data_IF_183774667810
#
_entry.id   IF_183774667810
#
_cell.length_a   1.000
_cell.length_b   1.000
_cell.length_c   1.000
_cell.angle_alpha   90.00
_cell.angle_beta   90.00
_cell.angle_gamma   90.00
#
_symmetry.space_group_name_H-M   'P 1'
#
loop_
_entity.id
_entity.type
_entity.pdbx_description
1 polymer ?
#
# COMPACT_ATOMS: atom_id res chain seq x y z
N UNK A 1 -21.02 -3.61 22.67
CA UNK A 1 -20.50 -4.74 21.65
C UNK A 1 -20.67 -6.14 22.33
N UNK A 2 -19.88 -5.87 23.47
CA UNK A 2 -19.76 -7.16 24.85
C UNK A 2 -21.24 -8.11 24.74
N UNK A 3 -22.22 -7.31 25.26
CA UNK A 3 -23.23 -7.47 25.92
C UNK A 3 -24.08 -8.59 24.46
N UNK A 4 -24.29 -7.44 23.57
CA UNK A 4 -25.04 -8.25 22.19
C UNK A 4 -24.60 -9.81 21.61
N UNK A 5 -22.97 -9.90 21.38
CA UNK A 5 -22.62 -10.97 21.19
C UNK A 5 -22.34 -11.87 22.69
N UNK A 6 -22.46 -11.60 23.35
CA UNK A 6 -22.63 -12.72 24.82
C UNK A 6 -23.87 -12.88 24.88
N UNK A 7 -24.89 -11.84 24.69
CA UNK A 7 -26.20 -12.54 24.78
C UNK A 7 -27.23 -13.15 23.08
N UNK A 8 -26.47 -13.13 22.15
CA UNK A 8 -26.24 -14.11 21.16
C UNK A 8 -25.95 -15.47 21.13
N UNK A 9 -24.76 -15.78 22.01
CA UNK A 9 -24.12 -16.43 22.32
C UNK A 9 -25.18 -17.46 23.62
N UNK A 10 -25.91 -16.81 24.39
CA UNK A 10 -26.18 -16.97 25.54
C UNK A 10 -27.66 -17.12 26.19
N UNK A 11 -28.44 -16.32 24.76
CA UNK A 11 -29.70 -16.73 24.88
C UNK A 11 -30.56 -17.65 23.82
N UNK A 12 -29.67 -18.37 23.79
CA UNK A 12 -30.67 -19.52 22.59
C UNK A 12 -30.49 -20.75 22.64
N UNK A 13 -31.47 -21.14 24.04
CA UNK A 13 -31.84 -22.28 24.42
C UNK A 13 -30.97 -22.77 25.78
N UNK A 14 -31.98 -23.27 26.63
CA UNK A 14 -31.20 -24.15 27.96
C UNK A 14 -30.03 -24.52 26.92
N UNK A 15 -28.56 -25.70 27.74
CA UNK A 15 -27.78 -26.37 26.71
C UNK A 15 -28.51 -27.09 26.70
N UNK A 16 -28.91 -27.45 25.08
CA UNK A 16 -29.47 -28.63 24.75
C UNK A 16 -28.25 -29.82 25.56
N UNK A 17 -28.79 -30.38 26.08
CA UNK A 17 -28.33 -31.95 26.77
C UNK A 17 -28.66 -32.78 25.08
N UNK A 18 -28.04 -32.26 24.37
CA UNK A 18 -27.20 -32.90 22.89
C UNK A 18 -25.86 -33.42 23.57
N UNK A 19 -26.77 -34.89 24.44
CA UNK A 19 -26.11 -35.73 24.53
C UNK A 19 -25.59 -35.64 22.39
N UNK A 20 -23.83 -34.83 22.40
CA UNK A 20 -23.32 -35.85 21.87
C UNK A 20 -23.59 -37.31 22.44
N UNK A 21 -24.15 -38.61 21.79
CA UNK A 21 -23.24 -39.62 21.90
C UNK A 21 -22.53 -39.73 21.82
N UNK A 22 -21.20 -38.96 22.58
CA UNK A 22 -19.73 -39.72 22.50
C UNK A 22 -19.54 -41.18 23.18
N UNK A 23 -20.72 -41.88 23.81
CA UNK A 23 -20.71 -43.06 23.73
C UNK A 23 -21.71 -44.04 22.52
N UNK A 24 -22.17 -43.62 21.33
CA UNK A 24 -22.42 -44.69 20.73
C UNK A 24 -21.45 -45.40 19.71
N UNK A 25 -21.18 -46.13 20.07
CA UNK A 25 -19.91 -46.92 19.36
C UNK A 25 -20.16 -46.96 18.07
N UNK A 26 -19.08 -46.61 17.01
CA UNK A 26 -19.54 -46.20 15.33
C UNK A 26 -20.22 -47.32 14.85
N UNK A 27 -21.18 -47.00 14.88
CA UNK A 27 -22.03 -47.68 13.75
C UNK A 27 -21.42 -47.70 12.31
N UNK A 28 -21.66 -49.21 11.75
CA UNK A 28 -21.06 -49.79 10.23
C UNK A 28 -22.42 -48.60 9.47
N UNK A 29 -21.94 -47.80 8.86
CA UNK A 29 -22.77 -47.06 8.07
C UNK A 29 -23.32 -47.74 7.25
N UNK A 30 -22.57 -49.52 6.76
CA UNK A 30 -24.02 -50.23 5.79
C UNK A 30 -25.22 -50.61 6.84
N UNK A 31 -25.33 -50.53 7.79
CA UNK A 31 -26.45 -50.42 8.75
C UNK A 31 -27.89 -49.56 8.97
N UNK A 32 -27.00 -48.36 8.05
CA UNK A 32 -27.73 -47.47 8.48
C UNK A 32 -28.60 -46.79 7.04
N UNK A 33 -29.82 -46.47 7.48
CA UNK A 33 -30.62 -46.23 5.70
C UNK A 33 -30.57 -45.19 5.15
N UNK A 34 -30.72 -44.83 3.72
CA UNK A 34 -30.39 -43.59 3.20
C UNK A 34 -31.11 -42.48 3.55
N UNK A 35 -32.30 -42.52 4.09
CA UNK A 35 -32.95 -41.36 4.54
C UNK A 35 -32.37 -40.60 6.04
N UNK A 36 -31.78 -41.35 6.71
CA UNK A 36 -31.24 -41.60 7.81
C UNK A 36 -29.66 -40.89 7.31
N UNK A 37 -28.95 -41.32 6.65
CA UNK A 37 -27.56 -40.64 6.17
C UNK A 37 -27.76 -39.84 5.67
N UNK A 38 -28.84 -39.37 4.79
CA UNK A 38 -29.51 -37.47 4.18
C UNK A 38 -29.81 -36.88 5.39
N UNK A 39 -30.34 -37.15 6.35
CA UNK A 39 -30.93 -35.83 7.56
C UNK A 39 -28.96 -35.77 8.27
N UNK A 40 -28.74 -37.11 8.52
CA UNK A 40 -27.96 -36.84 8.92
C UNK A 40 -26.57 -35.58 8.95
N UNK A 41 -26.48 -36.06 7.16
CA UNK A 41 -25.54 -35.05 7.07
C UNK A 41 -25.69 -33.76 6.56
N UNK A 42 -27.66 -33.54 6.76
CA UNK A 42 -27.94 -32.23 6.72
C UNK A 42 -27.32 -31.47 8.28
N UNK A 43 -27.71 -32.32 9.06
CA UNK A 43 -27.04 -31.45 10.43
C UNK A 43 -25.88 -31.47 10.56
N UNK A 44 -24.90 -32.53 10.21
CA UNK A 44 -23.55 -31.92 10.19
C UNK A 44 -23.26 -30.93 9.92
N UNK A 45 -24.15 -30.95 8.06
CA UNK A 45 -23.73 -29.64 7.79
C UNK A 45 -24.40 -28.39 8.23
N UNK A 46 -25.16 -28.59 9.17
CA UNK A 46 -25.78 -27.30 10.03
C UNK A 46 -25.14 -26.64 11.10
N UNK A 47 -24.19 -28.06 11.57
CA UNK A 47 -23.17 -27.81 12.77
C UNK A 47 -22.00 -27.58 12.24
N UNK A 48 -21.58 -27.60 11.27
CA UNK A 48 -20.20 -27.03 10.92
C UNK A 48 -20.41 -25.67 10.36
N UNK A 49 -21.56 -25.08 9.73
CA UNK A 49 -21.78 -23.83 9.50
C UNK A 49 -21.51 -22.70 10.68
N UNK A 50 -22.53 -22.96 12.19
CA UNK A 50 -22.34 -22.82 13.38
C UNK A 50 -21.40 -22.90 14.00
N UNK A 51 -20.24 -23.82 13.63
CA UNK A 51 -19.18 -23.92 14.18
C UNK A 51 -17.94 -22.95 13.83
N UNK A 52 -18.20 -22.75 12.28
CA UNK A 52 -17.36 -21.77 11.36
C UNK A 52 -18.30 -19.91 11.82
N UNK A 53 -19.58 -19.85 12.21
CA UNK A 53 -19.32 -19.07 12.54
C UNK A 53 -18.77 -18.43 14.04
N UNK A 54 -18.96 -19.27 14.60
CA UNK A 54 -17.68 -19.23 16.15
C UNK A 54 -16.51 -19.04 15.64
N UNK A 55 -15.69 -19.50 14.79
CA UNK A 55 -14.21 -19.00 14.62
C UNK A 55 -14.35 -17.86 14.50
N UNK A 56 -15.09 -17.60 13.20
CA UNK A 56 -15.53 -15.89 12.58
C UNK A 56 -15.73 -14.64 14.01
N UNK A 57 -16.47 -15.15 15.23
CA UNK A 57 -16.33 -14.40 16.08
C UNK A 57 -15.35 -14.22 17.00
N UNK A 58 -14.37 -15.00 17.22
CA UNK A 58 -12.91 -15.28 17.68
C UNK A 58 -11.64 -14.60 16.83
N UNK A 59 -12.38 -15.25 15.69
CA UNK A 59 -10.96 -13.60 14.42
C UNK A 59 -11.11 -12.93 15.11
N UNK A 60 -12.66 -11.69 15.19
CA UNK A 60 -13.07 -10.56 15.33
C UNK A 60 -12.38 -10.24 16.59
N UNK A 61 -12.30 -11.14 17.48
CA UNK A 61 -11.78 -10.83 19.00
C UNK A 61 -10.36 -10.48 19.05
N UNK A 62 -9.79 -11.53 18.28
CA UNK A 62 -8.65 -11.88 17.93
C UNK A 62 -7.98 -10.74 17.35
N UNK A 63 -8.79 -10.09 16.75
CA UNK A 63 -7.92 -9.32 15.33
C UNK A 63 -8.35 -7.52 16.65
N UNK A 64 -9.39 -7.53 17.20
CA UNK A 64 -9.71 -6.33 17.62
C UNK A 64 -8.73 -6.15 19.25
N UNK A 65 -8.53 -7.28 19.82
CA UNK A 65 -7.36 -7.34 20.86
C UNK A 65 -5.65 -7.43 20.83
N UNK A 66 -5.91 -8.09 19.22
CA UNK A 66 -4.58 -8.17 18.80
C UNK A 66 -3.58 -8.94 19.39
N UNK A 67 -4.20 -10.29 19.52
CA UNK A 67 -3.44 -11.36 20.14
C UNK A 67 -2.34 -11.84 19.18
N UNK A 68 -2.65 -11.85 18.04
CA UNK A 68 -2.16 -11.94 17.01
C UNK A 68 -0.23 -11.56 16.62
N UNK A 69 -0.29 -10.20 17.24
CA UNK A 69 0.82 -9.52 17.52
C UNK A 69 1.60 -10.26 18.42
N UNK A 70 0.98 -10.66 20.10
CA UNK A 70 1.97 -10.86 20.94
C UNK A 70 2.13 -12.21 20.71
N UNK A 71 1.55 -13.33 19.74
CA UNK A 71 2.02 -14.82 18.90
C UNK A 71 2.98 -14.74 17.90
N UNK A 72 4.03 -13.38 18.13
CA UNK A 72 5.01 -12.94 16.86
C UNK A 72 4.49 -12.94 15.00
N UNK A 73 3.44 -12.97 15.38
CA UNK A 73 2.63 -13.03 13.84
C UNK A 73 2.75 -11.84 13.12
N UNK A 74 2.55 -11.38 12.00
CA UNK A 74 3.52 -9.76 11.67
C UNK A 74 1.91 -9.20 10.92
N UNK A 75 0.99 -9.74 10.88
CA UNK A 75 -1.09 -10.06 10.50
C UNK A 75 -1.38 -10.77 10.89
N UNK A 76 -2.67 -10.39 10.65
CA UNK A 76 -3.64 -11.28 11.22
C UNK A 76 -4.03 -12.55 9.90
N UNK A 77 -3.70 -12.15 8.89
CA UNK A 77 -3.19 -13.39 7.79
C UNK A 77 -2.04 -14.19 7.83
N UNK A 78 -1.08 -13.84 8.34
CA UNK A 78 0.03 -14.56 8.97
C UNK A 78 0.00 -15.47 10.54
N UNK A 79 -1.22 -14.82 11.29
CA UNK A 79 -1.70 -15.73 12.26
C UNK A 79 -2.61 -16.41 11.18
N UNK A 80 -3.39 -16.70 10.61
CA UNK A 80 -4.36 -17.55 10.08
C UNK A 80 -3.86 -18.38 9.53
N UNK A 81 -2.92 -18.33 8.67
CA UNK A 81 -2.29 -19.48 7.69
C UNK A 81 -0.99 -19.81 9.08
N UNK A 82 0.04 -19.62 9.90
CA UNK A 82 0.90 -20.45 10.06
C UNK A 82 0.08 -20.67 11.63
N UNK A 83 -0.57 -20.29 12.42
CA UNK A 83 -0.41 -20.41 13.90
C UNK A 83 -2.07 -21.73 13.43
N UNK A 84 -3.07 -21.19 13.02
CA UNK A 84 -3.94 -21.71 12.81
C UNK A 84 -4.38 -23.22 11.65
N UNK A 85 -3.14 -23.02 10.17
CA UNK A 85 -3.00 -23.74 9.59
C UNK A 85 -4.07 -23.29 8.49
N UNK A 86 -4.79 -22.42 8.39
CA UNK A 86 -5.34 -21.88 6.95
C UNK A 86 -4.98 -22.32 5.68
N UNK A 87 -4.99 -22.95 4.64
CA UNK A 87 -4.33 -22.21 3.84
C UNK A 87 -4.94 -20.57 3.43
N UNK A 88 -4.16 -20.38 1.92
CA UNK A 88 -4.22 -18.68 1.93
C UNK A 88 -5.78 -18.16 1.56
N UNK A 89 -6.47 -18.83 0.63
CA UNK A 89 -7.38 -18.91 0.46
C UNK A 89 -8.76 -18.84 1.49
N UNK A 90 -8.08 -19.53 2.23
CA UNK A 90 -9.25 -19.56 3.67
C UNK A 90 -9.44 -19.14 4.30
N UNK A 91 -7.80 -18.64 4.71
CA UNK A 91 -7.34 -17.02 6.07
C UNK A 91 -7.94 -15.78 5.12
N UNK A 92 -8.13 -15.94 3.81
CA UNK A 92 -8.74 -14.91 3.08
C UNK A 92 -10.02 -14.64 3.17
N UNK A 93 -10.72 -15.56 3.30
CA UNK A 93 -12.08 -15.49 2.82
C UNK A 93 -13.03 -15.77 4.85
N UNK A 94 -12.14 -16.38 5.82
CA UNK A 94 -12.35 -16.30 7.07
C UNK A 94 -12.08 -14.64 7.77
N UNK A 95 -10.93 -14.52 7.31
CA UNK A 95 -11.03 -12.79 7.24
C UNK A 95 -11.30 -11.61 7.01
N UNK A 96 -11.76 -11.55 5.85
CA UNK A 96 -13.14 -10.77 4.99
C UNK A 96 -14.45 -10.86 5.63
N UNK A 97 -14.79 -12.09 5.82
CA UNK A 97 -15.96 -12.57 6.80
C UNK A 97 -15.89 -11.90 8.14
N UNK A 98 -14.83 -11.92 8.99
CA UNK A 98 -15.14 -11.53 10.20
C UNK A 98 -14.88 -9.88 10.69
N UNK A 99 -14.46 -9.10 9.37
CA UNK A 99 -14.00 -7.77 9.30
C UNK A 99 -15.09 -7.74 8.76
N UNK A 100 -16.50 -8.41 7.86
CA UNK A 100 -17.76 -7.54 7.71
C UNK A 100 -18.35 -8.11 9.15
N UNK A 101 -18.34 -9.14 9.81
CA UNK A 101 -19.31 -9.14 10.75
C UNK A 101 -19.14 -8.40 12.18
N UNK A 102 -17.70 -7.81 11.96
CA UNK A 102 -17.66 -6.72 12.94
C UNK A 102 -18.00 -5.43 12.43
N UNK A 103 -18.13 -5.32 11.28
CA UNK A 103 -19.01 -3.68 10.97
C UNK A 103 -20.87 -3.81 10.99
N UNK A 104 -21.11 -5.00 10.53
CA UNK A 104 -21.98 -5.75 10.19
C UNK A 104 -22.63 -7.06 10.59
N UNK A 105 -23.34 -6.88 12.07
CA UNK A 105 -23.27 -8.36 13.14
C UNK A 105 -24.03 -9.27 12.28
N UNK A 106 -25.18 -8.41 12.04
CA UNK A 106 -26.46 -9.30 11.84
C UNK A 106 -26.27 -10.42 10.69
N UNK A 107 -24.60 -10.43 9.85
CA UNK A 107 -24.35 -11.45 8.67
C UNK A 107 -23.98 -12.38 9.16
N UNK A 108 -23.67 -12.89 11.33
CA UNK A 108 -23.58 -13.67 12.08
C UNK A 108 -24.64 -14.86 11.63
N UNK A 109 -25.47 -14.54 11.92
CA UNK A 109 -26.56 -15.19 11.73
C UNK A 109 -26.97 -16.32 10.38
N UNK A 110 -26.33 -14.73 9.14
CA UNK A 110 -26.80 -15.47 8.20
C UNK A 110 -25.54 -16.65 7.59
N UNK A 111 -24.29 -16.33 8.38
CA UNK A 111 -23.36 -17.51 8.16
C UNK A 111 -24.05 -18.74 8.80
N UNK A 112 -24.12 -18.25 10.28
CA UNK A 112 -24.20 -19.72 10.95
C UNK A 112 -26.13 -20.43 10.16
N UNK A 113 -26.89 -19.82 9.97
CA UNK A 113 -27.93 -20.18 9.24
C UNK A 113 -27.68 -21.04 7.44
N UNK A 114 -26.20 -20.66 7.14
CA UNK A 114 -26.02 -20.76 5.69
C UNK A 114 -26.90 -20.75 4.62
N UNK A 115 -27.30 -19.32 5.04
CA UNK A 115 -28.12 -18.21 4.25
C UNK A 115 -27.37 -17.96 2.88
N UNK A 116 -26.25 -17.67 3.57
CA UNK A 116 -25.17 -16.70 2.80
C UNK A 116 -23.26 -17.56 3.07
N UNK A 117 -22.74 -17.80 1.97
CA UNK A 117 -21.36 -18.94 2.25
C UNK A 117 -19.89 -17.40 2.03
N UNK A 118 -18.68 -18.01 2.48
CA UNK A 118 -18.49 -17.01 2.79
C UNK A 118 -17.96 -16.36 1.18
N UNK A 119 -17.36 -17.25 0.41
CA UNK A 119 -17.33 -16.89 -1.46
C UNK A 119 -17.93 -15.48 -1.77
N UNK A 120 -19.38 -16.06 -1.39
CA UNK A 120 -20.42 -14.93 -1.66
C UNK A 120 -20.36 -13.49 -0.65
N UNK A 121 -19.46 -13.79 0.67
CA UNK A 121 -19.21 -12.12 0.92
C UNK A 121 -18.43 -11.48 0.64
N UNK A 122 -17.43 -12.34 0.33
CA UNK A 122 -15.98 -11.99 -0.30
C UNK A 122 -16.76 -10.66 -1.50
N UNK A 123 -17.32 -11.36 -2.10
CA UNK A 123 -17.84 -10.78 -3.61
C UNK A 123 -18.88 -9.50 -2.87
N UNK A 124 -19.30 -9.32 -2.17
CA UNK A 124 -20.64 -8.90 -1.76
C UNK A 124 -19.96 -7.45 -0.94
N UNK A 125 -18.94 -7.78 -0.70
CA UNK A 125 -17.73 -6.62 0.11
C UNK A 125 -17.67 -4.75 0.15
N UNK A 126 -17.83 -5.00 -0.68
CA UNK A 126 -17.79 -3.17 -0.93
C UNK A 126 -19.42 -2.74 -1.37
N UNK A 127 -20.37 -3.68 -1.12
CA UNK A 127 -21.70 -3.06 -1.44
C UNK A 127 -22.66 -3.42 -0.39
N UNK A 128 -22.09 -3.94 0.31
CA UNK A 128 -22.54 -4.41 1.72
C UNK A 128 -22.33 -2.58 2.80
N UNK A 129 -23.17 -2.36 3.36
CA UNK A 129 -23.53 -1.32 4.25
C UNK A 129 -24.75 -1.83 5.33
N UNK A 130 -24.55 -0.58 6.11
CA UNK A 130 -25.67 -1.20 7.63
C UNK A 130 -27.10 -0.87 7.11
N UNK A 131 -27.18 -0.17 5.90
CA UNK A 131 -28.82 -0.10 5.26
C UNK A 131 -29.14 -0.70 4.56
N UNK A 132 -27.95 -1.58 3.51
CA UNK A 132 -28.93 -2.76 2.85
C UNK A 132 -28.65 -3.85 3.26
N UNK A 133 -27.88 -4.04 4.19
CA UNK A 133 -27.36 -5.39 4.54
C UNK A 133 -28.66 -6.73 4.50
N UNK A 134 -29.67 -6.55 4.91
CA UNK A 134 -31.04 -7.49 5.23
C UNK A 134 -31.38 -7.37 3.69
N UNK A 135 -31.40 -6.90 2.76
CA UNK A 135 -31.61 -7.02 1.54
C UNK A 135 -30.95 -7.50 0.81
N UNK A 136 -29.43 -7.56 0.41
CA UNK A 136 -28.13 -8.10 -0.07
C UNK A 136 -28.43 -9.62 0.05
N UNK A 137 -28.51 -9.70 1.98
CA UNK A 137 -28.44 -11.21 2.07
C UNK A 137 -29.34 -11.89 2.15
N UNK A 138 -30.61 -11.28 1.82
CA UNK A 138 -32.10 -11.74 1.46
C UNK A 138 -31.81 -12.21 0.27
N UNK A 139 -31.45 -11.47 -1.06
CA UNK A 139 -31.01 -11.63 -2.28
C UNK A 139 -30.04 -12.71 -2.47
N UNK A 140 -28.95 -12.71 -1.83
CA UNK A 140 -28.00 -13.84 -1.76
C UNK A 140 -28.16 -14.81 -1.35
N UNK A 141 -29.49 -15.07 -0.45
CA UNK A 141 -29.80 -16.22 -0.08
C UNK A 141 -29.95 -17.37 -0.89
N UNK A 142 -29.30 -18.44 -0.48
CA UNK A 142 -29.17 -19.86 -1.38
C UNK A 142 -28.78 -19.97 -2.53
N UNK A 143 -27.94 -18.79 -3.47
CA UNK A 143 -27.39 -18.40 -4.25
C UNK A 143 -26.13 -19.53 -4.43
N UNK A 144 -25.92 -20.16 -5.46
CA UNK A 144 -24.44 -20.38 -5.65
C UNK A 144 -23.58 -19.11 -6.07
N UNK A 145 -22.23 -18.93 -6.11
CA UNK A 145 -21.40 -17.98 -6.38
C UNK A 145 -21.50 -17.40 -7.63
N UNK A 146 -22.28 -18.00 -8.85
CA UNK A 146 -21.90 -17.56 -9.90
C UNK A 146 -23.42 -16.56 -10.28
N UNK A 147 -24.25 -16.94 -9.80
CA UNK A 147 -25.48 -16.27 -9.48
C UNK A 147 -25.31 -15.41 -9.02
N UNK A 148 -24.47 -14.89 -7.47
CA UNK A 148 -24.60 -13.79 -6.84
C UNK A 148 -23.20 -13.02 -7.28
N UNK A 149 -22.37 -13.28 -8.69
CA UNK A 149 -21.65 -12.55 -9.44
C UNK A 149 -22.59 -11.90 -10.50
N UNK A 150 -23.20 -12.56 -11.04
CA UNK A 150 -24.54 -11.70 -11.57
C UNK A 150 -25.21 -10.84 -10.97
N UNK A 151 -25.47 -11.22 -9.24
CA UNK A 151 -26.31 -9.97 -8.65
C UNK A 151 -25.78 -9.05 -8.49
N UNK A 152 -24.27 -9.16 -8.23
CA UNK A 152 -22.94 -8.13 -8.19
C UNK A 152 -23.10 -7.41 -9.46
N UNK A 153 -22.90 -7.90 -10.89
CA UNK A 153 -22.75 -7.67 -12.00
C UNK A 153 -23.88 -6.40 -12.24
N UNK A 154 -25.15 -6.42 -11.87
CA UNK A 154 -26.82 -6.06 -11.70
C UNK A 154 -27.02 -4.73 -10.76
N UNK A 155 -25.97 -4.97 -9.68
CA UNK A 155 -25.82 -3.84 -8.68
C UNK A 155 -25.04 -2.82 -8.51
N UNK A 156 -23.72 -3.14 -9.22
CA UNK A 156 -22.94 -2.75 -9.63
C UNK A 156 -22.07 -2.96 -10.91
N UNK A 157 -22.83 -2.92 -12.21
CA UNK A 157 -22.04 -2.64 -13.28
C UNK A 157 -21.06 -2.18 -13.79
N UNK A 158 -19.94 -2.63 -14.12
CA UNK A 158 -18.73 -2.17 -14.54
C UNK A 158 -19.20 -1.57 -16.04
N UNK A 159 -17.95 -0.16 -15.69
CA UNK A 159 -18.02 0.63 -17.45
C UNK A 159 -17.65 -0.78 -18.17
N UNK A 160 -18.48 -0.11 -19.41
CA UNK A 160 -17.61 -1.06 -20.73
C UNK A 160 -16.11 -0.99 -20.99
N UNK A 161 -15.69 -1.93 -20.87
CA UNK A 161 -14.41 -1.93 -20.75
C UNK A 161 -13.74 -1.76 -23.14
N UNK A 162 -13.40 -0.53 -22.81
CA UNK A 162 -13.22 -0.42 -24.49
C UNK A 162 -12.71 -1.50 -25.24
N UNK A 163 -12.80 -2.45 -26.44
CA UNK A 163 -12.62 -2.98 -26.50
C UNK A 163 -10.88 -2.60 -27.27
N UNK A 164 -9.54 -3.33 -26.67
CA UNK A 164 -8.35 -3.07 -26.91
C UNK A 164 -8.25 -4.08 -28.20
N UNK A 165 -7.81 -3.77 -29.02
CA UNK A 165 -7.69 -4.78 -29.81
C UNK A 165 -5.66 -4.68 -29.60
N UNK A 166 -5.05 -5.68 -28.75
CA UNK A 166 -4.10 -6.55 -28.93
C UNK A 166 -3.88 -6.85 -29.98
N UNK A 167 -2.92 -7.07 -30.38
CA UNK A 167 -2.35 -7.83 -31.64
C UNK A 167 -1.68 -9.36 -30.99
N UNK A 168 -2.36 -9.71 -31.28
CA UNK A 168 -1.79 -11.22 -31.29
C UNK A 168 -0.30 -11.89 -32.14
N UNK A 169 0.27 -12.81 -31.37
CA UNK A 169 1.19 -12.92 -32.09
C UNK A 169 0.85 -13.90 -33.24
N UNK A 170 1.61 -13.70 -34.54
CA UNK A 170 1.52 -14.21 -35.76
C UNK A 170 1.45 -16.28 -35.36
N UNK A 171 0.07 -16.65 -35.66
CA UNK A 171 -0.34 -17.70 -35.68
C UNK A 171 0.75 -18.84 -36.36
N UNK A 172 1.71 -19.08 -36.39
CA UNK A 172 2.89 -20.54 -36.72
C UNK A 172 1.55 -21.36 -37.16
N UNK A 173 1.33 -21.59 -38.28
CA UNK A 173 0.54 -23.10 -38.66
C UNK A 173 1.10 -24.38 -38.12
N UNK A 174 0.96 -24.93 -36.61
CA UNK A 174 1.28 -25.92 -36.09
C UNK A 174 0.06 -26.57 -35.98
N UNK A 175 0.06 -27.94 -36.74
CA UNK A 175 -0.93 -29.03 -36.80
C UNK A 175 -1.69 -29.20 -35.62
N UNK A 176 -3.06 -29.24 -35.25
CA UNK A 176 -4.41 -30.05 -34.74
C UNK A 176 -3.68 -30.65 -33.65
N UNK A 177 -4.19 -29.88 -32.44
CA UNK A 177 -6.21 -30.62 -31.72
C UNK A 177 -6.35 -30.14 -30.69
N UNK A 178 -7.44 -30.22 -30.46
CA UNK A 178 -9.26 -29.33 -29.96
C UNK A 178 -8.43 -29.54 -28.75
N UNK A 179 -9.06 -28.11 -28.29
CA UNK A 179 -9.84 -28.20 -26.68
C UNK A 179 -10.06 -26.54 -26.40
N UNK A 180 -11.54 -26.67 -26.46
CA UNK A 180 -12.42 -24.94 -26.15
C UNK A 180 -12.20 -24.93 -24.93
N UNK A 181 -11.98 -23.83 -24.05
CA UNK A 181 -12.29 -23.19 -23.37
C UNK A 181 -12.26 -21.34 -23.99
N UNK A 182 -13.85 -20.74 -23.51
CA UNK A 182 -14.26 -19.23 -23.89
C UNK A 182 -12.82 -18.63 -22.77
N UNK A 183 -12.61 -17.33 -22.81
CA UNK A 183 -11.99 -16.35 -22.20
C UNK A 183 -12.75 -16.03 -21.04
N UNK A 184 -12.08 -15.60 -19.89
CA UNK A 184 -12.47 -15.09 -18.86
C UNK A 184 -11.76 -13.50 -18.79
N UNK A 185 -12.53 -12.65 -18.49
CA UNK A 185 -11.40 -11.25 -18.32
C UNK A 185 -10.68 -11.23 -17.07
N UNK A 186 -9.45 -10.78 -17.70
CA UNK A 186 -7.92 -10.68 -16.74
C UNK A 186 -8.54 -9.66 -15.84
N UNK A 187 -8.55 -10.16 -14.38
CA UNK A 187 -7.97 -9.92 -13.50
C UNK A 187 -6.76 -10.21 -13.13
N UNK A 188 -5.30 -9.24 -13.19
CA UNK A 188 -4.41 -9.28 -13.81
C UNK A 188 -4.06 -10.10 -12.21
N UNK A 189 -3.59 -11.79 -11.97
CA UNK A 189 -3.39 -12.03 -10.86
C UNK A 189 -1.64 -11.32 -10.36
N UNK A 190 -1.51 -11.38 -8.79
CA UNK A 190 -0.46 -11.15 -8.42
C UNK A 190 0.62 -12.02 -8.95
N UNK A 191 1.75 -12.05 -9.99
CA UNK A 191 2.57 -13.17 -10.16
C UNK A 191 2.83 -14.42 -9.07
N UNK A 192 2.12 -15.21 -9.43
CA UNK A 192 2.64 -16.53 -9.03
C UNK A 192 3.64 -17.51 -9.26
N UNK A 193 4.63 -17.37 -8.12
CA UNK A 193 5.74 -18.61 -7.63
C UNK A 193 5.09 -19.70 -7.80
N UNK A 194 4.71 -20.33 -8.82
CA UNK A 194 4.17 -21.64 -7.95
C UNK A 194 5.53 -22.45 -8.07
N UNK A 195 5.98 -23.62 -7.49
CA UNK A 195 7.01 -24.90 -6.87
C UNK A 195 6.56 -26.13 -8.31
N UNK A 196 7.38 -25.60 -9.21
CA UNK A 196 6.69 -26.92 -10.34
C UNK A 196 8.05 -28.32 -9.99
N UNK A 197 9.16 -28.32 -9.10
CA UNK A 197 9.48 -29.28 -8.59
C UNK A 197 10.82 -28.61 -7.72
N UNK A 198 10.51 -29.31 -6.20
CA UNK A 198 12.02 -28.61 -5.12
C UNK A 198 12.89 -27.29 -5.29
N UNK A 199 12.83 -26.91 -6.42
CA UNK A 199 13.97 -25.86 -6.33
C UNK A 199 13.54 -25.34 -7.94
N UNK A 200 12.87 -25.35 -8.54
CA UNK A 200 12.10 -24.99 -9.77
C UNK A 200 10.86 -24.27 -9.38
N UNK A 201 10.97 -22.59 -9.67
CA UNK A 201 9.36 -21.98 -9.83
C UNK A 201 9.19 -21.50 -11.03
N UNK A 202 8.10 -21.68 -11.32
CA UNK A 202 6.73 -20.74 -12.70
C UNK A 202 7.26 -19.62 -12.54
N UNK A 203 7.87 -18.47 -12.90
CA UNK A 203 7.28 -17.14 -12.73
C UNK A 203 6.80 -16.66 -14.31
N UNK A 204 5.28 -16.26 -14.12
CA UNK A 204 4.71 -15.80 -15.07
C UNK A 204 4.30 -14.02 -14.47
N UNK A 205 4.32 -13.62 -15.30
CA UNK A 205 4.02 -12.05 -15.21
C UNK A 205 3.65 -11.46 -16.14
N UNK A 206 2.73 -10.63 -16.33
CA UNK A 206 1.96 -9.80 -17.45
C UNK A 206 2.95 -8.28 -17.57
N UNK A 207 3.72 -8.11 -18.52
CA UNK A 207 4.73 -7.10 -18.49
C UNK A 207 3.71 -5.70 -19.41
N UNK A 208 4.06 -4.25 -18.96
CA UNK A 208 3.49 -3.39 -19.85
C UNK A 208 4.39 -3.20 -20.93
N UNK A 209 4.09 -2.37 -22.08
CA UNK A 209 5.29 -2.23 -22.78
C UNK A 209 6.79 -1.51 -22.39
N UNK A 210 6.94 -0.40 -22.03
CA UNK A 210 7.75 0.00 -21.03
C UNK A 210 8.32 -1.06 -20.20
N UNK A 211 8.04 -2.08 -20.05
CA UNK A 211 9.08 -3.30 -18.91
C UNK A 211 9.40 -3.82 -20.34
N UNK A 212 8.94 -4.54 -21.29
CA UNK A 212 8.88 -4.90 -22.42
C UNK A 212 10.24 -4.29 -23.19
N UNK A 213 10.12 -3.41 -23.57
CA UNK A 213 11.22 -2.75 -23.94
C UNK A 213 12.60 -2.67 -23.55
N UNK A 214 12.50 -2.87 -21.66
CA UNK A 214 13.72 -2.49 -21.17
C UNK A 214 14.10 -4.03 -20.99
N UNK A 215 13.34 -4.55 -21.12
CA UNK A 215 14.18 -6.55 -21.09
C UNK A 215 14.48 -6.52 -22.60
N UNK A 216 14.33 -6.40 -23.37
CA UNK A 216 14.77 -5.91 -24.90
C UNK A 216 16.46 -5.59 -24.91
N UNK A 217 15.98 -4.12 -24.45
CA UNK A 217 16.95 -3.25 -24.73
C UNK A 217 18.22 -4.23 -23.45
N UNK A 218 17.94 -4.74 -22.33
CA UNK A 218 18.61 -5.64 -21.40
C UNK A 218 19.43 -6.65 -22.19
N UNK A 219 18.24 -7.41 -23.16
CA UNK A 219 18.91 -8.33 -23.53
C UNK A 219 19.77 -7.85 -24.52
N UNK A 220 19.78 -6.83 -25.67
CA UNK A 220 20.22 -6.81 -26.41
C UNK A 220 22.17 -6.39 -25.76
N UNK A 221 21.90 -5.26 -24.72
CA UNK A 221 23.43 -4.91 -23.95
C UNK A 221 24.05 -6.30 -23.35
N UNK A 222 23.00 -7.27 -23.05
CA UNK A 222 23.71 -8.27 -22.35
C UNK A 222 24.17 -9.86 -23.63
N UNK A 223 23.81 -9.50 -24.80
CA UNK A 223 24.27 -10.32 -25.70
C UNK A 223 25.98 -11.20 -25.98
N UNK A 224 26.44 -10.44 -25.36
CA UNK A 224 27.83 -10.94 -25.47
C UNK A 224 27.89 -11.65 -24.08
N UNK A 225 27.67 -11.37 -22.67
CA UNK A 225 27.43 -11.62 -21.31
C UNK A 225 26.22 -13.15 -21.70
N UNK A 226 25.30 -13.41 -22.20
CA UNK A 226 24.36 -13.71 -22.06
C UNK A 226 23.85 -14.25 -23.46
N UNK A 227 24.29 -14.90 -24.38
CA UNK A 227 24.44 -15.17 -25.76
C UNK A 227 23.36 -16.24 -26.57
N UNK A 228 22.64 -16.59 -25.13
CA UNK A 228 21.50 -17.42 -25.67
C UNK A 228 20.27 -16.54 -25.42
N UNK A 229 20.50 -15.23 -24.53
CA UNK A 229 19.24 -14.19 -24.44
C UNK A 229 17.99 -14.86 -22.97
N UNK A 230 18.55 -15.53 -22.74
CA UNK A 230 17.62 -15.87 -21.08
C UNK A 230 17.31 -15.27 -20.40
N UNK A 231 15.91 -14.95 -19.99
CA UNK A 231 15.36 -13.69 -19.19
C UNK A 231 15.84 -14.48 -18.09
N UNK A 232 15.81 -15.06 -17.71
CA UNK A 232 15.95 -15.71 -16.17
C UNK A 232 17.34 -14.84 -16.04
N UNK A 233 18.27 -14.65 -16.85
CA UNK A 233 19.82 -14.24 -16.17
C UNK A 233 19.48 -12.97 -16.33
N UNK A 234 18.80 -12.36 -17.31
CA UNK A 234 18.49 -11.00 -17.29
C UNK A 234 17.70 -10.58 -16.02
N UNK A 235 16.66 -11.00 -15.68
CA UNK A 235 15.91 -11.29 -14.18
C UNK A 235 16.94 -10.75 -12.95
N UNK A 236 17.67 -12.12 -13.27
CA UNK A 236 18.78 -12.47 -11.48
C UNK A 236 19.59 -11.42 -11.45
N UNK A 237 20.16 -10.97 -12.85
CA UNK A 237 21.29 -10.13 -12.60
C UNK A 237 20.88 -8.24 -12.39
N UNK A 238 19.52 -8.29 -12.61
CA UNK A 238 18.91 -7.12 -12.37
C UNK A 238 18.11 -7.16 -10.69
N UNK A 239 17.59 -8.07 -10.34
CA UNK A 239 17.20 -8.21 -9.06
C UNK A 239 18.76 -8.24 -8.08
N UNK A 240 20.16 -8.77 -8.31
CA UNK A 240 20.88 -8.59 -7.60
C UNK A 240 21.34 -7.16 -7.62
N UNK A 241 21.13 -6.42 -8.78
CA UNK A 241 21.42 -5.21 -8.34
C UNK A 241 20.95 -4.27 -7.72
N UNK A 242 19.22 -5.16 -7.83
CA UNK A 242 18.50 -3.99 -6.98
C UNK A 242 18.41 -4.33 -5.82
N UNK A 243 18.70 -5.36 -5.27
CA UNK A 243 18.82 -5.86 -3.94
C UNK A 243 20.55 -5.46 -3.51
N UNK A 244 21.42 -5.05 -4.14
CA UNK A 244 22.27 -4.27 -3.91
C UNK A 244 22.04 -2.56 -3.52
N UNK A 245 21.33 -2.36 -4.35
CA UNK A 245 20.87 -0.52 -4.59
C UNK A 245 20.58 -0.76 -2.62
N UNK A 246 18.99 -1.65 -2.63
CA UNK A 246 17.73 -0.99 -1.70
C UNK A 246 18.48 -1.56 -0.38
N UNK A 247 19.64 -2.53 -0.51
CA UNK A 247 20.71 -2.26 0.31
C UNK A 247 21.35 -1.21 1.17
N UNK A 248 22.14 -0.68 0.22
CA UNK A 248 22.59 0.46 0.50
C UNK A 248 21.51 1.44 0.91
N UNK A 249 20.49 1.78 0.57
CA UNK A 249 19.35 2.35 0.70
C UNK A 249 19.03 2.57 2.07
N UNK A 250 18.69 1.15 1.95
CA UNK A 250 17.48 0.72 3.58
C UNK A 250 18.91 0.29 4.45
N UNK A 251 19.83 -0.47 4.61
CA UNK A 251 20.73 -1.15 5.34
C UNK A 251 21.93 0.10 5.54
N UNK A 252 22.04 1.00 4.43
CA UNK A 252 23.50 1.71 4.76
C UNK A 252 24.35 1.20 4.84
N UNK A 253 24.11 0.08 3.58
CA UNK A 253 25.73 -0.79 3.48
C UNK A 253 26.64 0.26 2.66
N UNK A 254 28.22 0.36 3.45
CA UNK A 254 28.65 0.97 2.33
C UNK A 254 30.02 0.24 2.46
N UNK A 255 30.89 0.04 1.54
CA UNK A 255 32.02 -0.95 1.69
C UNK A 255 33.68 0.02 2.01
N UNK A 256 33.14 0.91 2.40
CA UNK A 256 34.28 1.89 3.66
C UNK A 256 33.39 1.95 4.65
N UNK A 257 33.90 1.64 6.08
CA UNK A 257 33.48 2.01 7.07
C UNK A 257 33.95 3.30 8.01
N UNK A 258 33.42 4.78 7.85
CA UNK A 258 34.44 5.38 8.71
C UNK A 258 33.90 5.03 10.44
N UNK A 259 34.85 5.59 10.97
CA UNK A 259 34.81 5.80 12.24
C UNK A 259 33.51 6.57 12.74
N UNK A 260 32.50 6.02 13.56
CA UNK A 260 31.33 7.18 13.44
C UNK A 260 31.62 8.26 14.75
N UNK A 261 31.56 9.08 14.47
CA UNK A 261 31.31 10.38 15.43
C UNK A 261 29.65 10.02 15.97
N UNK A 262 29.21 10.27 17.18
CA UNK A 262 28.00 10.07 18.01
C UNK A 262 27.14 11.71 17.07
N UNK A 263 25.79 11.56 16.58
CA UNK A 263 25.23 12.59 16.32
C UNK A 263 25.43 13.84 17.61
N UNK A 264 25.29 14.97 17.43
CA UNK A 264 24.91 15.88 17.79
C UNK A 264 23.54 16.20 18.15
N UNK A 265 22.67 15.57 17.32
CA UNK A 265 21.55 15.37 17.69
C UNK A 265 20.60 14.67 18.41
N UNK A 266 19.98 14.59 19.40
CA UNK A 266 19.45 13.59 20.62
C UNK A 266 19.06 12.88 19.59
N UNK A 267 18.56 11.74 19.82
CA UNK A 267 18.06 10.24 19.44
C UNK A 267 17.90 10.03 17.93
N UNK A 268 19.15 11.12 17.18
CA UNK A 268 18.97 10.77 15.63
C UNK A 268 19.70 9.60 15.38
N UNK A 269 19.28 8.51 14.14
CA UNK A 269 19.86 7.53 13.98
C UNK A 269 20.84 7.62 12.92
N UNK A 270 22.23 7.45 12.86
CA UNK A 270 23.11 7.20 11.86
C UNK A 270 23.00 6.30 11.55
N UNK A 271 23.36 6.34 9.64
CA UNK A 271 23.32 4.92 8.74
C UNK A 271 24.23 4.03 9.91
N UNK A 272 25.12 4.24 10.18
CA UNK A 272 25.93 3.82 11.28
C UNK A 272 25.34 2.69 12.01
N UNK A 273 24.87 3.00 13.12
CA UNK A 273 23.76 2.71 14.18
C UNK A 273 22.52 1.75 13.40
N UNK A 274 21.95 2.21 12.31
CA UNK A 274 21.13 1.66 11.61
C UNK A 274 21.31 0.43 11.15
N UNK A 275 22.45 0.42 10.35
CA UNK A 275 23.31 -1.11 9.27
C UNK A 275 23.60 -1.83 10.65
N UNK A 276 24.53 -1.53 11.61
CA UNK A 276 24.60 -2.47 13.08
C UNK A 276 23.62 -2.89 13.49
N UNK A 277 22.29 -2.12 14.12
CA UNK A 277 20.82 -2.32 14.07
C UNK A 277 20.32 -3.76 13.59
N UNK A 278 20.54 -3.81 11.71
CA UNK A 278 19.76 -4.48 10.67
C UNK A 278 21.26 -5.73 10.55
N UNK A 279 22.18 -5.66 10.94
CA UNK A 279 23.27 -6.79 10.70
C UNK A 279 22.79 -7.31 11.91
N UNK A 280 23.02 -7.36 13.17
CA UNK A 280 22.18 -7.91 14.37
C UNK A 280 20.84 -8.42 14.62
N UNK A 281 20.15 -7.81 13.81
CA UNK A 281 18.85 -8.54 13.84
C UNK A 281 18.69 -9.52 12.69
N UNK A 282 19.84 -9.71 11.90
CA UNK A 282 19.53 -10.53 10.56
C UNK A 282 18.37 -10.30 9.46
N UNK A 283 18.39 -8.94 9.48
CA UNK A 283 17.32 -8.54 8.62
C UNK A 283 15.64 -9.41 8.81
N UNK A 284 15.78 -9.34 9.68
CA UNK A 284 14.20 -10.44 10.35
C UNK A 284 13.50 -8.73 11.93
N UNK A 285 12.64 -9.19 11.74
CA UNK A 285 11.70 -9.12 13.20
C UNK A 285 12.31 -9.30 14.10
N UNK A 286 13.02 -8.38 15.02
CA UNK A 286 13.24 -8.88 16.57
C UNK A 286 12.64 -9.11 17.21
N UNK A 287 11.26 -8.67 17.28
CA UNK A 287 10.18 -9.06 18.19
C UNK A 287 10.15 -10.56 18.74
N UNK A 288 9.66 -10.99 19.61
CA UNK A 288 9.84 -12.59 20.24
C UNK A 288 8.52 -12.52 20.89
N UNK A 289 7.63 -13.24 20.49
CA UNK A 289 6.57 -13.50 21.67
C UNK A 289 6.32 -13.93 23.05
N UNK A 290 5.27 -14.40 23.64
CA UNK A 290 5.25 -14.99 24.66
C UNK A 290 5.97 -16.20 24.64
N UNK A 291 5.84 -17.20 24.10
CA UNK A 291 5.93 -18.68 23.10
C UNK A 291 7.52 -18.40 23.11
N UNK A 292 7.85 -17.46 23.15
CA UNK A 292 9.56 -17.52 22.66
C UNK A 292 9.75 -17.63 21.51
N UNK A 293 9.25 -17.02 20.34
CA UNK A 293 9.23 -17.48 18.70
C UNK A 293 9.44 -16.13 18.61
N UNK A 294 10.49 -16.13 18.01
CA UNK A 294 10.82 -14.45 16.99
C UNK A 294 10.14 -14.44 16.00
N UNK A 295 9.29 -13.41 15.87
CA UNK A 295 8.61 -13.16 14.35
C UNK A 295 9.52 -13.54 12.52
N UNK A 296 8.42 -14.30 12.26
CA UNK A 296 9.83 -14.61 11.08
C UNK A 296 9.46 -13.49 9.89
N UNK A 297 9.28 -12.41 10.11
CA UNK A 297 8.79 -11.01 8.90
C UNK A 297 9.92 -10.55 8.39
N UNK A 298 10.24 -10.36 7.03
CA UNK A 298 11.87 -10.12 6.46
C UNK A 298 10.99 -8.69 5.67
N UNK A 299 9.90 -8.05 5.75
CA UNK A 299 9.65 -7.67 4.86
C UNK A 299 8.84 -6.47 5.83
N UNK A 300 8.43 -4.92 4.92
CA UNK A 300 8.22 -4.15 5.87
C UNK A 300 8.62 -3.60 7.19
N UNK A 301 10.31 -4.01 7.14
CA UNK A 301 11.32 -3.85 8.42
C UNK A 301 11.41 -2.11 8.60
N UNK A 302 11.75 -1.75 10.02
CA UNK A 302 11.56 -0.30 10.44
C UNK A 302 12.18 -0.33 11.38
N UNK A 303 13.20 0.75 11.74
CA UNK A 303 13.99 0.96 12.54
C UNK A 303 13.02 1.46 13.74
N UNK A 304 12.74 0.61 15.01
CA UNK A 304 12.43 1.32 16.49
C UNK A 304 13.28 1.70 17.56
N UNK A 305 12.99 2.66 18.36
CA UNK A 305 13.89 3.10 19.51
C UNK A 305 13.31 2.20 20.87
N UNK A 306 14.26 1.61 21.36
CA UNK A 306 13.52 0.43 22.52
C UNK A 306 13.30 1.46 23.58
N UNK A 307 14.11 2.02 23.83
CA UNK A 307 13.69 3.50 24.69
C UNK A 307 13.28 4.52 23.71
N UNK A 308 12.04 5.09 23.21
CA UNK A 308 11.48 6.32 22.52
C UNK A 308 12.00 7.52 22.40
N UNK A 309 12.48 7.95 21.15
CA UNK A 309 12.85 9.22 21.17
C UNK A 309 12.61 10.10 21.63
N UNK A 310 11.31 10.37 21.78
CA UNK A 310 10.58 11.62 22.53
C UNK A 310 10.51 10.93 24.37
N UNK A 311 11.17 10.03 24.64
CA UNK A 311 11.07 9.88 26.22
C UNK A 311 12.33 9.69 26.72
N UNK A 312 13.70 10.31 25.62
CA UNK A 312 15.19 10.51 25.93
C UNK A 312 15.81 9.30 25.33
N UNK A 313 15.43 8.86 24.27
CA UNK A 313 15.82 7.46 23.80
C UNK A 313 17.05 7.71 22.86
N UNK A 314 18.30 7.40 22.83
CA UNK A 314 19.45 7.79 21.91
C UNK A 314 19.59 6.93 20.79
N UNK A 315 20.41 7.47 19.49
CA UNK A 315 20.01 6.79 18.54
C UNK A 315 21.33 5.81 18.02
N UNK A 316 21.76 5.50 19.05
CA UNK A 316 22.96 4.75 18.91
C UNK A 316 22.52 2.92 19.11
N UNK A 317 23.32 1.84 18.63
CA UNK A 317 22.97 0.74 17.81
C UNK A 317 22.31 -0.23 19.24
N UNK A 318 22.71 0.07 20.30
CA UNK A 318 22.23 -0.93 21.36
C UNK A 318 20.78 -0.30 22.00
N UNK A 319 20.27 0.94 21.65
CA UNK A 319 18.65 1.94 21.73
C UNK A 319 17.91 1.26 20.28
N UNK A 320 18.67 0.85 19.43
CA UNK A 320 17.80 0.00 18.58
C UNK A 320 17.03 -1.34 18.01
N UNK A 321 16.25 -1.29 17.95
CA UNK A 321 15.84 -2.54 17.16
C UNK A 321 15.39 -2.62 15.54
N UNK A 322 14.86 -3.84 15.25
CA UNK A 322 14.55 -3.70 13.77
C UNK A 322 13.19 -4.90 14.28
N UNK A 323 11.74 -4.24 13.62
CA UNK A 323 10.76 -4.82 13.68
C UNK A 323 9.97 -4.02 12.66
N UNK A 324 9.22 -5.38 12.04
CA UNK A 324 8.01 -4.96 10.63
C UNK A 324 7.35 -4.36 11.63
N UNK A 325 6.75 -3.43 10.54
CA UNK A 325 5.91 -2.21 10.57
C UNK A 325 4.63 -2.90 11.47
N UNK A 326 3.74 -3.91 11.58
CA UNK A 326 2.83 -4.06 12.60
C UNK A 326 3.54 -4.34 13.88
N UNK A 327 4.33 -4.79 14.13
CA UNK A 327 5.15 -4.76 15.67
C UNK A 327 5.74 -3.16 15.90
N UNK A 328 6.43 -3.06 15.04
CA UNK A 328 6.89 -1.36 15.07
C UNK A 328 5.82 -0.09 16.00
N UNK A 329 4.65 -0.61 15.12
CA UNK A 329 3.24 -0.01 15.34
C UNK A 329 2.77 0.08 16.79
N UNK A 330 2.67 -1.51 17.05
CA UNK A 330 2.18 -1.81 18.67
C UNK A 330 2.93 -1.39 19.58
N UNK A 331 4.78 -1.54 19.47
CA UNK A 331 5.47 -0.72 20.13
C UNK A 331 5.37 0.57 20.41
N UNK A 332 4.56 1.20 19.53
CA UNK A 332 4.58 2.54 19.81
C UNK A 332 3.22 2.96 20.39
N UNK A 333 2.51 2.14 20.07
CA UNK A 333 1.46 2.04 20.83
C UNK A 333 1.25 1.62 22.27
N UNK A 334 2.22 0.52 22.75
CA UNK A 334 2.37 0.18 24.33
C UNK A 334 2.77 1.59 24.41
N UNK A 335 4.14 2.59 23.98
CA UNK A 335 4.37 3.73 24.81
C UNK A 335 3.84 4.78 24.57
N UNK A 336 3.27 5.21 23.63
CA UNK A 336 2.50 6.36 23.49
C UNK A 336 0.69 6.48 23.81
N UNK A 337 0.52 5.52 23.67
CA UNK A 337 -1.28 4.88 23.47
C UNK A 337 -1.97 4.87 22.10
N UNK A 338 -2.80 4.43 21.90
CA UNK A 338 -3.45 3.86 20.79
C UNK A 338 -4.03 4.86 19.96
N UNK A 339 -4.78 5.67 20.85
CA UNK A 339 -5.27 6.72 20.09
C UNK A 339 -4.17 7.88 19.53
N UNK A 340 -3.40 8.35 20.40
CA UNK A 340 -2.19 9.21 19.63
C UNK A 340 -1.31 8.75 18.63
N UNK A 341 -1.10 7.50 18.80
CA UNK A 341 -0.59 7.11 17.37
C UNK A 341 -1.10 6.81 16.17
N UNK A 342 -2.64 6.53 16.16
CA UNK A 342 -3.85 6.96 15.13
C UNK A 342 -3.92 8.12 14.85
N UNK A 343 -4.29 9.21 15.59
CA UNK A 343 -4.15 10.61 15.39
C UNK A 343 -2.82 11.16 14.71
N UNK A 344 -1.96 10.77 14.90
CA UNK A 344 -0.49 11.15 14.33
C UNK A 344 -0.33 10.24 13.04
N UNK A 345 -0.82 9.09 12.72
CA UNK A 345 -0.95 8.55 11.29
C UNK A 345 -1.73 9.07 10.63
N UNK A 346 -3.49 9.58 10.91
CA UNK A 346 -4.51 10.21 10.09
C UNK A 346 -3.73 11.66 9.82
N UNK A 347 -3.17 12.59 10.80
CA UNK A 347 -2.61 13.73 10.27
C UNK A 347 -1.52 13.56 9.30
N UNK A 348 -0.73 12.94 9.68
CA UNK A 348 0.55 12.02 8.27
C UNK A 348 0.00 12.25 7.06
N UNK A 349 -1.08 11.21 6.94
CA UNK A 349 -2.07 11.12 5.55
C UNK A 349 -2.47 12.08 5.05
N UNK A 350 -3.36 13.29 5.72
CA UNK A 350 -3.95 14.24 5.37
C UNK A 350 -2.61 15.24 4.92
N UNK A 351 -1.44 15.44 5.47
CA UNK A 351 0.28 16.17 5.30
C UNK A 351 0.19 15.50 3.81
N UNK A 352 0.48 14.49 3.46
CA UNK A 352 0.65 13.76 2.49
C UNK A 352 -0.14 13.85 1.11
N UNK A 353 -1.79 14.09 1.32
CA UNK A 353 -2.87 14.06 0.29
C UNK A 353 -2.65 15.54 -0.11
N UNK A 354 -2.32 16.45 0.66
CA UNK A 354 -2.47 17.76 0.22
C UNK A 354 -0.79 18.45 -0.24
N UNK A 355 -0.09 17.41 -0.51
CA UNK A 355 1.17 17.45 -1.09
C UNK A 355 1.04 17.76 -2.59
N UNK A 356 1.18 18.56 -3.16
CA UNK A 356 0.88 18.65 -4.64
C UNK A 356 1.91 17.81 -5.42
N UNK A 357 0.87 16.88 -6.33
CA UNK A 357 1.63 15.90 -7.64
C UNK A 357 2.98 16.77 -7.65
N UNK A 358 4.41 16.43 -7.63
CA UNK A 358 5.59 17.35 -8.38
C UNK A 358 5.66 16.83 -9.66
N UNK A 359 5.00 15.83 -10.37
CA UNK A 359 4.44 15.13 -11.53
C UNK A 359 3.31 15.29 -12.14
N UNK A 360 2.22 16.14 -11.28
CA UNK A 360 0.97 16.37 -12.48
C UNK A 360 1.59 17.08 -13.34
N UNK A 361 0.96 17.39 -14.71
CA UNK A 361 1.45 18.05 -15.68
C UNK A 361 0.75 20.13 -15.36
N UNK A 362 1.10 20.66 -14.93
CA UNK A 362 0.99 22.14 -14.80
C UNK A 362 -0.13 22.16 -15.71
N UNK A 363 -1.39 22.33 -15.19
CA UNK A 363 -2.37 23.13 -15.83
C UNK A 363 -1.93 24.46 -16.48
N UNK A 364 -1.49 24.26 -17.89
CA UNK A 364 -1.50 25.81 -18.36
C UNK A 364 -1.83 26.66 -18.14
N UNK A 365 -1.76 28.30 -17.83
CA UNK A 365 -1.98 29.32 -17.66
C UNK A 365 -4.01 29.18 -18.09
N UNK A 366 -4.33 29.84 -17.45
CA UNK A 366 -6.54 29.77 -17.81
C UNK A 366 -6.36 30.99 -19.09
N UNK A 367 -6.49 30.61 -19.80
CA UNK A 367 -6.64 31.70 -20.91
C UNK A 367 -7.42 32.58 -20.47
N UNK A 368 -6.90 34.26 -21.29
CA UNK A 368 -7.33 35.16 -20.76
C UNK A 368 -9.00 35.39 -21.17
N UNK A 369 -9.44 34.63 -22.17
CA UNK A 369 -10.78 35.18 -22.46
C UNK A 369 -11.92 34.50 -22.10
N UNK A 370 -11.79 34.35 -20.73
CA UNK A 370 -12.97 34.07 -19.56
C UNK A 370 -13.32 35.00 -18.61
N UNK A 371 -12.76 36.50 -18.39
CA UNK A 371 -13.05 37.79 -18.12
C UNK A 371 -13.78 38.61 -18.67
N UNK A 372 -14.89 38.60 -19.06
CA UNK A 372 -15.93 39.11 -20.18
C UNK A 372 -17.62 38.47 -19.69
N UNK A 373 -18.08 38.64 -18.80
CA UNK A 373 -19.56 38.57 -18.79
C UNK A 373 -19.85 37.74 -17.21
N UNK A 374 -19.67 39.03 -16.40
CA UNK A 374 -20.78 38.56 -14.78
C UNK A 374 -20.12 39.59 -14.40
N UNK A 375 -20.11 41.04 -14.51
CA UNK A 375 -19.85 41.61 -13.83
C UNK A 375 -20.90 43.05 -14.11
N UNK A 376 -22.46 42.68 -14.47
CA UNK A 376 -23.30 43.90 -14.57
C UNK A 376 -24.46 43.56 -13.97
N UNK A 377 -24.34 43.56 -12.70
CA UNK A 377 -26.04 44.10 -11.15
C UNK A 377 -25.19 44.41 -10.24
N UNK A 378 -25.69 45.26 -9.59
CA UNK A 378 -25.61 45.85 -7.92
C UNK A 378 -24.14 46.05 -7.59
N UNK A 379 -24.29 47.75 -6.87
CA UNK A 379 -24.82 48.45 -6.39
C UNK A 379 -24.31 49.92 -6.63
N UNK A 380 -24.81 50.79 -7.17
CA UNK A 380 -25.77 52.04 -6.08
C UNK A 380 -24.96 53.11 -4.97
N UNK A 381 -23.96 54.06 -5.32
CA UNK A 381 -23.48 55.49 -4.71
C UNK A 381 -23.18 55.61 -3.26
N UNK A 382 -22.42 56.10 -2.74
CA UNK A 382 -22.43 57.65 -2.51
C UNK A 382 -21.16 57.75 -1.91
N UNK A 383 -20.01 58.25 -2.29
CA UNK A 383 -19.72 59.98 -2.29
C UNK A 383 -18.80 60.25 -0.78
N UNK A 384 -17.70 60.03 -0.23
CA UNK A 384 -17.09 61.09 -0.44
C UNK A 384 -16.40 61.18 1.01
N UNK A 385 -14.80 61.42 1.17
CA UNK A 385 -14.12 62.91 0.89
C UNK A 385 -12.59 62.98 0.64
N UNK A 386 -11.83 63.30 0.23
CA UNK A 386 -10.43 63.79 -0.37
C UNK A 386 -9.69 63.66 0.72
N UNK A 387 -8.29 63.18 0.48
CA UNK A 387 -6.80 64.56 1.29
C UNK A 387 -6.01 63.89 0.44
N UNK A 388 -5.16 64.74 0.36
CA UNK A 388 -3.77 64.94 -0.76
C UNK A 388 -2.36 64.79 -0.18
N UNK A 389 -1.73 64.01 -0.58
CA UNK A 389 -0.12 64.15 -0.43
C UNK A 389 0.84 63.09 -0.79
N UNK A 390 1.40 63.17 -1.98
CA UNK A 390 2.35 63.85 -2.18
C UNK A 390 3.46 62.84 -1.99
N UNK A 391 4.00 62.45 -3.37
CA UNK A 391 4.89 61.64 -4.40
C UNK A 391 6.32 62.17 -3.92
N UNK A 392 6.92 60.94 -3.40
CA UNK A 392 8.56 60.86 -2.51
C UNK A 392 9.41 60.02 -3.88
N UNK A 393 10.10 60.41 -4.83
CA UNK A 393 11.23 59.61 -5.41
C UNK A 393 11.89 58.77 -4.13
N UNK A 394 11.85 57.22 -4.35
CA UNK A 394 12.96 56.93 -3.94
C UNK A 394 14.12 56.19 -4.94
N UNK A 395 15.35 57.00 -5.17
CA UNK A 395 16.77 56.23 -6.17
C UNK A 395 16.93 54.95 -5.80
N UNK A 396 17.21 54.32 -7.20
CA UNK A 396 17.25 52.84 -7.08
C UNK A 396 18.85 53.08 -5.71
N UNK A 397 18.43 51.62 -5.01
CA UNK A 397 19.99 50.71 -4.26
C UNK A 397 20.57 50.51 -5.46
N UNK A 398 22.10 50.75 -5.02
CA UNK A 398 23.24 49.99 -5.66
C UNK A 398 22.73 48.61 -5.06
N UNK A 399 22.90 48.00 -5.64
CA UNK A 399 23.10 45.78 -5.64
C UNK A 399 24.32 45.98 -5.85
N UNK A 400 25.21 45.19 -4.52
CA UNK A 400 26.80 44.91 -4.68
C UNK A 400 26.66 43.23 -5.67
N UNK A 401 27.62 43.28 -6.24
CA UNK A 401 27.53 42.07 -7.18
C UNK A 401 27.31 40.89 -6.75
N UNK A 402 27.34 40.61 -5.49
CA UNK A 402 27.19 39.31 -4.83
C UNK A 402 25.68 38.89 -4.79
N UNK A 403 24.94 39.92 -4.69
CA UNK A 403 23.68 40.20 -4.79
C UNK A 403 22.60 39.86 -5.72
N UNK A 404 23.52 40.84 -7.11
CA UNK A 404 22.80 40.24 -8.79
C UNK A 404 23.09 39.35 -9.23
N UNK A 405 24.05 38.28 -8.52
CA UNK A 405 24.49 37.20 -9.04
C UNK A 405 23.30 35.79 -8.52
N UNK A 406 22.83 36.21 -6.83
CA UNK A 406 22.01 35.44 -6.39
C UNK A 406 20.43 35.85 -6.75
N UNK A 407 20.04 36.74 -7.44
CA UNK A 407 18.91 37.72 -7.87
C UNK A 407 18.47 36.92 -9.17
N UNK A 408 19.27 36.51 -10.37
CA UNK A 408 20.19 35.84 -11.74
C UNK A 408 19.48 34.56 -11.17
N UNK A 409 20.38 33.94 -10.49
CA UNK A 409 20.30 32.52 -9.88
C UNK A 409 18.62 32.08 -9.91
N UNK A 410 18.39 33.02 -8.64
CA UNK A 410 16.88 32.53 -8.56
C UNK A 410 15.49 32.87 -9.05
N UNK A 411 16.08 33.69 -10.02
CA UNK A 411 14.88 33.81 -11.42
C UNK A 411 14.93 32.46 -12.42
N UNK A 412 16.38 32.44 -12.39
CA UNK A 412 16.43 31.21 -13.68
C UNK A 412 15.62 29.63 -13.00
N UNK A 413 16.19 29.29 -11.77
CA UNK A 413 15.34 28.65 -10.94
C UNK A 413 13.70 28.43 -11.28
N UNK A 414 13.37 29.92 -10.90
CA UNK A 414 12.05 29.97 -10.91
C UNK A 414 11.42 29.96 -12.25
N UNK A 415 11.87 30.06 -13.00
CA UNK A 415 11.99 29.86 -14.74
C UNK A 415 11.47 28.56 -15.14
N UNK A 416 12.19 27.12 -14.05
CA UNK A 416 12.34 26.17 -14.78
C UNK A 416 13.72 25.48 -14.97
N UNK A 417 15.20 26.18 -15.21
CA UNK A 417 16.36 25.25 -15.51
C UNK A 417 16.38 24.78 -14.38
N UNK A 418 17.11 23.69 -14.38
CA UNK A 418 18.28 22.97 -13.41
C UNK A 418 19.68 23.86 -12.65
N UNK A 419 19.99 23.70 -11.80
CA UNK A 419 20.93 24.25 -11.10
C UNK A 419 21.97 24.51 -11.90
N UNK A 420 22.19 23.23 -12.68
CA UNK A 420 23.43 23.21 -13.40
C UNK A 420 23.10 23.58 -14.62
N UNK A 421 22.19 24.51 -15.31
CA UNK A 421 21.81 25.57 -16.25
C UNK A 421 22.04 26.43 -16.04
N UNK A 422 21.49 27.23 -14.53
CA UNK A 422 21.77 28.26 -14.04
C UNK A 422 23.51 28.85 -14.20
N UNK A 423 23.83 27.62 -13.20
CA UNK A 423 25.89 28.06 -13.10
C UNK A 423 26.11 28.09 -14.23
N UNK A 424 25.76 27.69 -15.82
CA UNK A 424 26.62 27.68 -16.31
C UNK A 424 26.45 29.18 -17.03
N UNK A 425 24.92 30.01 -17.11
CA UNK A 425 24.78 30.73 -17.86
C UNK A 425 25.35 31.86 -17.05
N UNK A 426 25.42 32.33 -15.72
CA UNK A 426 26.29 32.95 -14.37
C UNK A 426 27.54 33.09 -15.40
N UNK A 427 28.40 31.35 -15.36
CA UNK A 427 29.97 31.66 -15.55
C UNK A 427 30.06 32.21 -17.04
N UNK A 428 29.23 31.90 -17.87
CA UNK A 428 29.05 32.70 -19.28
C UNK A 428 29.06 34.32 -19.13
N UNK A 429 28.73 35.00 -18.63
CA UNK A 429 28.46 36.28 -17.82
C UNK A 429 29.44 36.84 -17.16
N UNK A 430 30.20 36.06 -16.42
CA UNK A 430 31.65 36.42 -15.84
C UNK A 430 32.65 36.22 -16.79
N UNK A 431 32.49 35.55 -18.16
CA UNK A 431 33.88 36.10 -18.40
C UNK A 431 33.66 36.67 -20.24
N UNK A 432 32.46 37.33 -20.14
CA UNK A 432 32.22 38.64 -20.98
C UNK A 432 33.68 40.06 -20.98
N UNK A 433 33.64 40.75 -21.67
CA UNK A 433 35.16 41.63 -21.59
C UNK A 433 34.13 42.87 -21.11
N UNK A 434 33.43 42.75 -20.14
CA UNK A 434 32.61 44.21 -19.67
C UNK A 434 33.36 44.83 -18.47
N UNK A 435 34.07 45.75 -18.28
CA UNK A 435 34.19 46.73 -16.70
C UNK A 435 32.76 46.14 -16.06
N UNK A 436 33.02 45.58 -14.91
CA UNK A 436 32.03 45.07 -13.57
C UNK A 436 30.50 44.12 -14.60
N UNK A 437 30.87 42.82 -14.62
CA UNK A 437 29.36 42.65 -15.64
C UNK A 437 28.00 42.50 -14.96
N UNK A 438 28.33 42.58 -13.09
CA UNK A 438 27.19 42.75 -13.04
C UNK A 438 26.97 44.05 -12.00
N UNK A 439 26.75 44.61 -12.47
CA UNK A 439 26.52 46.33 -12.30
C UNK A 439 25.11 46.89 -13.08
N UNK A 440 24.89 45.86 -13.84
CA UNK A 440 23.78 46.00 -15.02
C UNK A 440 22.20 45.51 -14.38
N UNK A 441 21.32 46.40 -14.96
CA UNK A 441 19.85 46.07 -14.26
C UNK A 441 19.82 44.54 -14.36
N UNK A 442 18.84 44.12 -13.00
CA UNK A 442 18.64 42.05 -12.75
C UNK A 442 18.01 41.92 -14.24
N UNK A 443 16.87 42.72 -14.47
CA UNK A 443 16.15 42.38 -15.88
C UNK A 443 16.72 41.93 -17.21
N UNK A 444 17.69 43.27 -16.96
CA UNK A 444 18.79 42.70 -18.35
C UNK A 444 19.80 41.50 -18.09
N UNK A 445 20.40 41.04 -17.13
CA UNK A 445 21.09 40.03 -17.08
C UNK A 445 20.51 38.63 -16.66
N UNK A 446 19.09 38.72 -16.65
CA UNK A 446 18.29 37.35 -16.64
C UNK A 446 17.72 37.25 -17.97
N UNK A 447 17.64 38.59 -18.85
CA UNK A 447 17.33 38.43 -20.49
C UNK A 447 18.55 37.70 -21.25
N UNK A 448 19.94 38.17 -20.57
CA UNK A 448 21.10 37.74 -20.97
C UNK A 448 21.48 36.46 -20.91
N UNK A 449 21.47 35.99 -19.61
CA UNK A 449 21.34 34.69 -19.12
C UNK A 449 20.56 33.58 -19.97
N UNK A 450 18.80 33.90 -20.42
CA UNK A 450 17.88 33.46 -21.02
C UNK A 450 18.47 32.69 -22.52
N UNK A 451 19.22 34.15 -22.86
CA UNK A 451 19.94 33.65 -24.26
C UNK A 451 21.02 33.36 -24.21
N UNK A 452 21.54 32.74 -23.39
CA UNK A 452 22.54 31.47 -23.31
C UNK A 452 22.03 30.39 -22.76
N UNK A 453 21.01 29.92 -22.56
CA UNK A 453 20.32 28.94 -22.33
C UNK A 453 19.17 28.48 -23.49
N UNK A 454 18.32 29.51 -24.33
CA UNK A 454 18.42 29.24 -25.48
C UNK A 454 18.96 29.13 -26.33
#
# INVERSE_FOLDING_TARGET
MDEWLCEKIGSGGEPARGFVHADAAPRLLAEVSNEEILLDVKSFVGAERRSLARVIVYLVEIEERRLHLELACSSMFDFCTRKLGFSEGEAFRRLAAARLVRRLPVLLDAIASGRIHLSSLVLLRDLLTESNVDEIVAAASGKKKREVEELVARMAPKPDVQASIRKLPDRRPSSSTTSSQAPTPSRVPPSQLQAIAERRYKVQLTANEVLRDKLELARALMSHQNPSGDLAVIVERAVELLIEKLSKEKLGTTSRARRSKPSAKHGYVTHAARREAFERDGMQCSFVGENGERCPARSFLEIDHVTARALGGSGEAENLRVLCRAHNRDAAERVFGRSHVEARIRTSRKRSTRRPDRNAPSAGPPSVSQRKCNDARAATSTASTSFIGETRHVAPEQTQDGDARKHVRTALLSLGFRGSEADRALLVIDRKEYDEPWRRPIETLVCEALGILT
#
